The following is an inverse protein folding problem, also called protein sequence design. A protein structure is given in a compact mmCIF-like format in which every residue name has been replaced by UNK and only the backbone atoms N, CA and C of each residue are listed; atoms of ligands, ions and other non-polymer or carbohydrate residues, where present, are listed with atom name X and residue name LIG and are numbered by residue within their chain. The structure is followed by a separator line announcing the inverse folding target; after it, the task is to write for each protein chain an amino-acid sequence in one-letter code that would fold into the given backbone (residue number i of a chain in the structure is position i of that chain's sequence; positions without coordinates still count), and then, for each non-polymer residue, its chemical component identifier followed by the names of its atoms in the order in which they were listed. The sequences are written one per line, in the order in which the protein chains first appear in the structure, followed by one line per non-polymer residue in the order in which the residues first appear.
data_IF_772062022804
#
_entry.id   IF_772062022804
#
_cell.length_a   1.000
_cell.length_b   1.000
_cell.length_c   1.000
_cell.angle_alpha   90.00
_cell.angle_beta   90.00
_cell.angle_gamma   90.00
#
_symmetry.space_group_name_H-M   'P 1'
#
loop_
_entity.id
_entity.type
_entity.pdbx_description
1 polymer ?
#
# COMPACT_ATOMS: atom_id res chain seq x y z
N UNK A 1 0.75 10.45 -5.96
CA UNK A 1 -0.12 9.69 -5.24
C UNK A 1 -1.19 9.26 -7.19
N UNK A 2 -1.47 8.08 -7.22
CA UNK A 2 -2.19 7.27 -8.17
C UNK A 2 -3.14 7.04 -7.59
N UNK A 3 -4.30 6.76 -8.46
CA UNK A 3 -5.66 6.58 -7.88
C UNK A 3 -6.04 5.56 -9.18
N UNK A 4 -6.20 3.81 -8.68
CA UNK A 4 -6.63 3.18 -9.38
C UNK A 4 -7.57 2.06 -9.01
N UNK A 5 -8.64 1.99 -10.13
CA UNK A 5 -9.57 1.36 -9.74
C UNK A 5 -9.48 -0.09 -9.43
N UNK A 6 -9.86 -1.11 -8.34
CA UNK A 6 -9.36 -2.37 -7.66
C UNK A 6 -9.29 -3.42 -8.88
N UNK A 7 -8.93 -3.64 -10.10
CA UNK A 7 -8.07 -4.46 -10.41
C UNK A 7 -7.43 -5.16 -10.63
N UNK A 8 -6.88 -6.69 -10.68
CA UNK A 8 -6.37 -7.48 -11.21
C UNK A 8 -4.60 -6.86 -11.57
N UNK A 9 -4.70 -6.05 -12.11
CA UNK A 9 -3.04 -4.88 -12.67
C UNK A 9 -2.84 -4.17 -11.80
N UNK A 10 -3.79 -3.38 -11.12
CA UNK A 10 -3.91 -2.61 -10.04
C UNK A 10 -2.92 -3.26 -9.06
N UNK A 11 -3.71 -4.21 -8.80
CA UNK A 11 -3.18 -4.89 -7.22
C UNK A 11 -1.97 -5.36 -7.51
N UNK A 12 -1.57 -5.79 -8.93
CA UNK A 12 0.28 -5.84 -8.85
C UNK A 12 0.60 -4.82 -9.23
N UNK A 13 0.29 -3.85 -9.52
CA UNK A 13 0.77 -2.41 -9.18
C UNK A 13 1.32 -2.04 -8.03
N UNK A 14 -0.22 -2.20 -7.24
CA UNK A 14 0.29 -1.83 -5.84
C UNK A 14 1.12 -2.96 -5.26
N UNK A 15 1.52 -4.35 -5.37
CA UNK A 15 2.28 -4.91 -4.81
C UNK A 15 3.67 -4.74 -5.35
N UNK A 16 4.03 -3.84 -6.72
CA UNK A 16 4.98 -3.41 -7.02
C UNK A 16 6.46 -2.48 -6.06
N UNK A 17 4.57 -1.24 -5.61
CA UNK A 17 5.20 -0.35 -4.65
C UNK A 17 5.28 -0.54 -3.23
N UNK A 18 4.56 -1.45 -2.60
CA UNK A 18 4.45 -2.45 -1.61
C UNK A 18 6.12 -2.75 -1.09
N UNK A 19 6.72 -3.96 -2.05
CA UNK A 19 7.80 -4.90 -2.31
C UNK A 19 8.79 -3.37 -2.21
N UNK A 20 9.04 -2.64 -3.28
CA UNK A 20 9.52 -1.35 -3.48
C UNK A 20 9.54 -0.30 -1.81
N UNK A 21 9.12 -0.94 -0.88
CA UNK A 21 8.76 0.20 0.10
C UNK A 21 7.91 1.39 0.08
N UNK A 22 7.09 1.12 -0.60
CA UNK A 22 6.09 2.36 -0.60
C UNK A 22 5.00 2.03 0.38
N UNK A 23 3.91 2.67 0.12
CA UNK A 23 3.23 2.62 0.85
C UNK A 23 1.39 2.80 0.07
N UNK A 24 0.51 2.30 0.33
CA UNK A 24 -1.09 2.30 -0.70
C UNK A 24 -2.04 2.46 0.30
N UNK A 25 -3.02 2.89 -0.32
CA UNK A 25 -4.51 3.42 0.64
C UNK A 25 -5.18 2.10 -0.16
N UNK A 26 -5.82 1.19 0.74
CA UNK A 26 -6.79 0.01 -0.13
C UNK A 26 -7.88 -0.18 0.87
N UNK A 27 -9.04 -0.43 0.19
CA UNK A 27 -10.88 -0.40 0.52
C UNK A 27 -10.10 -1.79 1.55
N UNK A 28 -11.63 -1.32 2.62
CA UNK A 28 -11.62 -2.55 3.64
C UNK A 28 -13.30 -2.63 3.22
N UNK A 29 -14.02 -3.72 3.88
CA UNK A 29 -15.35 -3.66 4.58
C UNK A 29 -16.19 -2.69 5.33
N UNK A 30 -14.81 -2.37 6.18
CA UNK A 30 -15.05 -1.13 7.42
C UNK A 30 -14.48 0.03 7.20
N UNK A 31 -13.40 0.37 6.45
CA UNK A 31 -12.15 1.57 6.41
C UNK A 31 -11.50 1.28 5.74
N UNK A 32 -10.85 2.62 5.35
CA UNK A 32 -9.86 2.31 4.19
C UNK A 32 -8.24 2.13 5.16
N UNK A 33 -7.61 0.93 4.83
CA UNK A 33 -6.41 0.84 5.14
C UNK A 33 -5.41 1.37 4.49
N UNK A 34 -4.50 2.48 5.28
CA UNK A 34 -2.85 2.37 4.89
C UNK A 34 -1.92 1.48 5.26
N UNK A 35 -1.21 0.68 3.81
CA UNK A 35 -0.58 -0.34 4.00
C UNK A 35 0.87 -0.07 3.61
N UNK A 36 1.99 -1.19 4.26
CA UNK A 36 3.24 -1.17 3.72
C UNK A 36 3.80 -2.06 3.71
N UNK A 37 5.18 -2.59 3.42
CA UNK A 37 5.52 -3.81 3.77
C UNK A 37 6.21 -4.06 4.81
N UNK A 38 5.33 -4.75 6.18
CA UNK A 38 6.61 -4.80 7.72
C UNK A 38 7.77 -5.17 7.34
N UNK A 39 8.32 -5.95 6.75
CA UNK A 39 9.90 -6.10 7.02
C UNK A 39 10.67 -4.70 6.62
N UNK A 40 10.33 -3.62 5.69
CA UNK A 40 11.20 -2.68 5.43
C UNK A 40 10.39 -1.56 6.78
N UNK A 41 11.68 -1.22 7.79
CA UNK A 41 11.50 -0.90 9.01
C UNK A 41 11.34 0.66 8.12
N UNK A 42 11.93 0.86 7.39
CA UNK A 42 11.78 2.54 6.86
C UNK A 42 10.04 2.66 5.85
N UNK A 43 9.57 1.97 5.82
CA UNK A 43 8.12 2.03 5.40
C UNK A 43 7.71 1.88 6.28
N UNK A 44 7.51 1.60 7.38
CA UNK A 44 6.57 0.94 8.72
C UNK A 44 6.49 2.70 9.37
N UNK A 45 8.12 2.77 9.33
CA UNK A 45 8.03 5.01 9.78
C UNK A 45 7.30 5.82 9.19
N UNK A 46 6.90 5.74 7.94
CA UNK A 46 6.18 6.54 6.96
C UNK A 46 4.51 6.51 7.16
N UNK A 47 4.14 5.34 8.33
CA UNK A 47 2.83 5.11 8.79
C UNK A 47 2.93 5.51 10.03
N UNK A 48 3.75 5.21 11.37
CA UNK A 48 3.62 5.15 12.44
C UNK A 48 3.93 6.52 12.63
N UNK A 49 4.92 7.87 12.25
CA UNK A 49 5.48 8.66 12.46
C UNK A 49 4.86 9.98 11.71
#
# INVERSE_FOLDING_TARGET
MKILEATDDAIKEAAVVIRAGGVVIYPTETVYGLGCAPQIPEAAKRLCL
#
